data_IF_190316565951
#
_entry.id   IF_190316565951
#
_cell.length_a   1.000
_cell.length_b   1.000
_cell.length_c   1.000
_cell.angle_alpha   90.00
_cell.angle_beta   90.00
_cell.angle_gamma   90.00
#
_symmetry.space_group_name_H-M   'P 1'
#
loop_
_entity.id
_entity.type
_entity.pdbx_description
1 polymer ?
#
# COMPACT_ATOMS: atom_id res chain seq x y z
N UNK A 1 -11.68 14.34 -4.01
CA UNK A 1 -11.81 14.16 -2.37
C UNK A 1 -12.37 15.65 -1.60
N UNK A 2 -13.14 15.69 -0.92
CA UNK A 2 -13.19 16.87 0.23
C UNK A 2 -12.19 16.01 1.11
N UNK A 3 -10.85 16.53 1.41
CA UNK A 3 -9.86 16.11 2.45
C UNK A 3 -10.56 16.17 3.73
N UNK A 4 -11.29 15.60 4.49
CA UNK A 4 -11.81 15.36 5.31
C UNK A 4 -10.31 14.93 6.55
N UNK A 5 -10.37 16.03 7.43
CA UNK A 5 -9.02 15.17 8.63
C UNK A 5 -9.46 14.05 9.01
N UNK A 6 -8.54 13.65 9.10
CA UNK A 6 -8.98 11.26 9.90
C UNK A 6 -9.64 11.83 11.22
N UNK A 7 -9.57 13.12 11.61
CA UNK A 7 -10.65 12.68 13.18
C UNK A 7 -11.96 13.32 12.66
N UNK A 8 -12.40 13.72 11.62
CA UNK A 8 -13.98 13.96 10.88
C UNK A 8 -13.99 12.51 10.54
N UNK A 9 -13.71 11.48 10.63
CA UNK A 9 -14.15 10.28 10.26
C UNK A 9 -15.25 9.73 11.41
N UNK A 10 -16.42 9.53 11.04
CA UNK A 10 -17.10 8.58 12.15
C UNK A 10 -16.52 6.95 12.20
N UNK A 11 -16.63 6.15 13.82
CA UNK A 11 -16.10 5.40 13.36
C UNK A 11 -15.85 4.49 12.93
N UNK A 12 -17.03 4.21 12.45
CA UNK A 12 -17.64 3.07 11.31
C UNK A 12 -16.82 3.45 9.55
N UNK A 13 -16.59 4.20 9.56
CA UNK A 13 -16.16 5.50 8.13
C UNK A 13 -14.33 4.77 8.61
N UNK A 14 -14.03 5.52 9.82
CA UNK A 14 -12.67 5.06 10.10
C UNK A 14 -11.99 3.27 10.17
N UNK A 15 -13.10 2.18 10.76
CA UNK A 15 -12.87 0.89 10.67
C UNK A 15 -12.93 0.54 9.14
N UNK A 16 -14.02 0.71 8.75
CA UNK A 16 -14.29 0.34 6.97
C UNK A 16 -13.22 1.04 5.85
N UNK A 17 -12.62 2.09 6.40
CA UNK A 17 -10.93 2.70 5.46
C UNK A 17 -9.68 1.80 5.71
N UNK A 18 -9.67 1.39 7.78
CA UNK A 18 -8.51 0.92 7.82
C UNK A 18 -8.45 -0.61 6.91
N UNK A 19 -9.59 -1.35 6.85
CA UNK A 19 -9.89 -2.42 6.18
C UNK A 19 -9.45 -2.34 4.82
N UNK A 20 -10.19 -1.81 4.13
CA UNK A 20 -10.19 -1.37 2.46
C UNK A 20 -8.11 -0.75 2.53
N UNK A 21 -7.83 0.26 3.49
CA UNK A 21 -6.08 0.33 2.81
C UNK A 21 -5.46 -0.67 3.46
N UNK A 22 -5.87 -1.55 4.59
CA UNK A 22 -4.54 -3.05 4.28
C UNK A 22 -5.15 -3.58 3.50
N UNK A 23 -6.49 -4.08 2.80
CA UNK A 23 -6.34 -5.24 1.76
C UNK A 23 -6.13 -4.32 0.67
N UNK A 24 -5.87 -2.98 0.15
CA UNK A 24 -5.02 -2.46 -0.63
C UNK A 24 -3.69 -2.56 -0.96
N UNK A 25 -2.40 -2.25 0.51
CA UNK A 25 -1.31 -2.63 1.05
C UNK A 25 -0.73 -3.68 1.03
N UNK A 26 -1.84 -4.66 1.27
CA UNK A 26 -1.23 -6.13 0.88
C UNK A 26 -1.11 -6.64 -0.26
N UNK A 27 -1.91 -6.21 -1.02
CA UNK A 27 -2.37 -6.63 -2.40
C UNK A 27 -1.54 -5.87 -2.89
N UNK A 28 -1.02 -4.74 -3.07
CA UNK A 28 0.14 -3.97 -3.65
C UNK A 28 1.81 -4.81 -3.66
N UNK A 29 1.20 -4.79 -2.23
CA UNK A 29 2.89 -5.83 -1.68
C UNK A 29 2.89 -7.01 -2.28
N UNK A 30 1.64 -7.79 -2.49
CA UNK A 30 1.53 -8.81 -3.08
C UNK A 30 2.02 -8.76 -4.26
N UNK A 31 1.68 -8.07 -5.38
CA UNK A 31 1.85 -7.33 -6.52
C UNK A 31 2.85 -7.09 -7.23
N UNK A 32 3.92 -6.37 -6.17
CA UNK A 32 4.91 -5.35 -5.91
C UNK A 32 6.33 -7.12 -6.03
N UNK A 33 6.05 -7.98 -4.82
CA UNK A 33 6.67 -9.14 -4.54
C UNK A 33 6.36 -9.68 -6.03
N UNK A 34 5.19 -10.37 -6.57
CA UNK A 34 5.06 -11.28 -7.80
C UNK A 34 6.00 -10.60 -8.87
N UNK A 35 5.89 -9.47 -9.33
CA UNK A 35 6.58 -8.55 -10.55
C UNK A 35 8.03 -8.69 -10.29
N UNK A 36 8.38 -8.58 -9.27
CA UNK A 36 9.65 -8.48 -8.62
C UNK A 36 10.57 -9.81 -9.10
N UNK A 37 10.30 -10.89 -8.76
CA UNK A 37 10.64 -12.31 -8.85
C UNK A 37 9.86 -12.47 -10.31
N UNK A 38 9.09 -12.21 -10.93
CA UNK A 38 8.86 -12.44 -12.55
C UNK A 38 10.15 -11.77 -13.03
N UNK A 39 10.39 -10.30 -12.89
CA UNK A 39 11.63 -9.57 -13.28
C UNK A 39 13.27 -10.13 -13.05
N UNK A 40 13.49 -10.99 -12.17
CA UNK A 40 14.48 -11.63 -12.03
C UNK A 40 14.49 -12.82 -12.53
N UNK A 41 13.49 -13.54 -12.75
CA UNK A 41 13.52 -14.60 -14.02
C UNK A 41 13.58 -14.29 -15.45
N UNK A 42 12.31 -13.37 -15.84
CA UNK A 42 12.88 -12.82 -17.10
C UNK A 42 14.40 -11.94 -17.80
N UNK A 43 14.78 -11.21 -16.02
CA UNK A 43 16.43 -10.99 -16.35
C UNK A 43 17.50 -11.69 -16.72
N UNK A 44 17.13 -12.94 -16.13
CA UNK A 44 18.30 -14.30 -16.51
C UNK A 44 17.82 -14.92 -17.61
N UNK A 45 16.80 -14.77 -18.30
CA UNK A 45 16.24 -14.97 -19.49
C UNK A 45 16.64 -14.47 -20.84
N UNK A 46 16.16 -13.13 -20.99
CA UNK A 46 16.48 -12.19 -21.50
C UNK A 46 17.30 -11.03 -21.61
N UNK A 47 18.19 -10.86 -20.37
CA UNK A 47 18.54 -9.48 -20.27
C UNK A 47 17.34 -8.46 -19.48
N UNK A 48 17.83 -7.31 -19.12
CA UNK A 48 17.67 -6.37 -18.79
C UNK A 48 16.36 -5.67 -19.18
N UNK A 49 15.41 -5.20 -18.96
CA UNK A 49 14.59 -4.50 -19.57
C UNK A 49 13.98 -3.47 -18.87
N UNK A 50 13.75 -2.31 -19.65
CA UNK A 50 12.96 -0.70 -18.79
C UNK A 50 11.75 -1.65 -17.93
N UNK A 51 10.81 -2.81 -17.91
CA UNK A 51 9.64 -2.78 -17.49
C UNK A 51 10.45 -3.43 -15.97
N UNK A 52 11.81 -4.03 -15.58
CA UNK A 52 12.50 -4.72 -14.32
C UNK A 52 12.79 -3.25 -13.59
N UNK A 53 12.38 -1.93 -13.91
CA UNK A 53 12.79 -0.68 -12.77
C UNK A 53 10.66 -0.56 -12.39
N UNK A 54 10.12 -1.41 -12.66
CA UNK A 54 9.05 -1.12 -12.09
C UNK A 54 8.72 -1.06 -10.61
N UNK A 55 9.07 -2.73 -10.18
CA UNK A 55 8.76 -2.88 -8.81
C UNK A 55 9.65 -1.44 -7.79
N UNK A 56 10.57 -1.14 -8.37
CA UNK A 56 11.30 -0.64 -7.86
C UNK A 56 10.46 1.46 -7.84
N UNK A 57 9.97 1.74 -8.94
CA UNK A 57 8.92 2.77 -9.08
C UNK A 57 7.71 2.62 -8.23
N UNK A 58 7.24 1.72 -7.81
CA UNK A 58 6.09 1.68 -7.11
C UNK A 58 6.00 1.25 -5.78
N UNK A 59 7.38 0.96 -5.04
CA UNK A 59 7.90 1.13 -3.67
C UNK A 59 7.77 2.39 -2.75
N UNK A 60 7.73 4.02 -3.22
CA UNK A 60 6.92 5.07 -2.60
C UNK A 60 5.30 4.91 -2.42
N UNK A 61 4.97 4.16 -3.29
CA UNK A 61 3.31 3.86 -3.30
C UNK A 61 3.24 3.37 -2.40
N UNK A 62 3.98 2.38 -2.23
CA UNK A 62 3.34 0.91 -0.95
C UNK A 62 4.16 2.07 0.52
N UNK A 63 4.82 2.67 0.45
CA UNK A 63 5.62 3.07 1.75
C UNK A 63 4.43 4.50 2.32
N UNK A 64 3.57 5.02 1.06
CA UNK A 64 2.67 5.45 1.51
C UNK A 64 1.47 5.46 1.87
N UNK A 65 1.09 4.24 1.56
CA UNK A 65 0.25 3.33 1.58
C UNK A 65 0.13 2.49 3.08
N UNK A 66 1.18 2.22 3.36
CA UNK A 66 1.93 1.98 4.52
C UNK A 66 1.68 2.48 5.80
N UNK A 67 2.34 3.99 5.64
CA UNK A 67 1.76 5.60 6.56
C UNK A 67 0.88 5.64 6.50
N UNK A 68 -0.27 5.64 5.72
CA UNK A 68 -1.63 6.12 5.92
C UNK A 68 -2.50 5.20 6.54
N UNK A 69 -2.01 3.86 6.17
CA UNK A 69 -2.41 2.94 7.11
C UNK A 69 -2.06 2.70 8.81
N UNK A 70 -0.76 3.03 8.70
CA UNK A 70 -0.61 2.92 10.20
C UNK A 70 -0.92 5.03 10.88
N UNK A 71 -1.56 5.85 10.31
CA UNK A 71 -2.21 6.35 10.98
C UNK A 71 -3.46 6.43 11.06
N UNK A 72 -4.28 5.72 9.88
CA UNK A 72 -5.65 5.23 10.75
C UNK A 72 -5.75 4.67 11.91
N UNK A 73 -4.59 3.66 11.82
CA UNK A 73 -4.26 2.84 13.11
C UNK A 73 -3.82 3.72 14.33
N UNK A 74 -3.08 3.88 14.43
CA UNK A 74 -3.25 5.15 15.64
C UNK A 74 -4.41 5.85 15.64
N UNK A 75 -5.56 6.28 15.14
CA UNK A 75 -6.39 7.36 14.85
C UNK A 75 -7.49 6.32 15.39
N UNK A 76 -7.62 5.01 15.17
CA UNK A 76 -8.67 4.26 16.09
C UNK A 76 -8.20 3.71 16.99
N UNK A 77 -6.48 3.13 17.42
CA UNK A 77 -5.96 3.08 19.14
C UNK A 77 -6.83 3.98 19.61
N UNK A 78 -6.52 5.57 19.31
CA UNK A 78 -6.66 6.62 20.31
C UNK A 78 -8.23 6.71 20.44
N UNK A 79 -9.18 6.36 19.97
CA UNK A 79 -10.39 5.90 20.16
C UNK A 79 -10.65 5.19 20.78
N UNK A 80 -9.99 4.20 21.15
CA UNK A 80 -9.79 2.80 21.91
C UNK A 80 -11.08 1.64 20.56
N UNK A 81 -10.97 1.58 19.68
CA UNK A 81 -11.64 1.17 18.49
C UNK A 81 -10.66 -0.07 17.96
#
# INVERSE_FOLDING_TARGET
MKNKALTEYTNEELVSNEKKIKAITIMLGIAILLLFLSNIVITFKRGFSALNVIPLALLPILILNINNWNQLKKEKANRKL
#
